data_IF_266206944395
#
_entry.id   IF_266206944395
#
_cell.length_a   1.000
_cell.length_b   1.000
_cell.length_c   1.000
_cell.angle_alpha   90.00
_cell.angle_beta   90.00
_cell.angle_gamma   90.00
#
_symmetry.space_group_name_H-M   'P 1'
#
loop_
_entity.id
_entity.type
_entity.pdbx_description
1 polymer ?
#
# COMPACT_ATOMS: atom_id res chain seq x y z
N UNK A 1 1.82 25.46 -4.33
CA UNK A 1 1.04 24.83 -3.99
C UNK A 1 1.04 25.51 -1.94
N UNK A 2 -0.43 25.20 -1.65
CA UNK A 2 -0.21 25.81 0.02
C UNK A 2 0.15 24.18 0.59
N UNK A 3 0.85 24.16 1.49
CA UNK A 3 1.59 22.98 2.35
C UNK A 3 0.12 22.27 2.73
N UNK A 4 -0.84 23.03 3.22
CA UNK A 4 -1.66 22.35 3.64
C UNK A 4 -2.74 21.21 2.58
N UNK A 5 -2.61 21.78 1.43
CA UNK A 5 -3.13 21.48 0.18
C UNK A 5 -2.98 20.03 0.21
N UNK A 6 -1.36 19.88 -0.05
CA UNK A 6 -0.46 18.81 -0.59
C UNK A 6 -0.77 17.75 0.63
N UNK A 7 -0.82 18.34 1.72
CA UNK A 7 -0.94 16.91 3.08
C UNK A 7 -2.38 16.70 2.54
N UNK A 8 -3.09 17.18 2.04
CA UNK A 8 -4.64 16.76 1.69
C UNK A 8 -4.53 15.63 0.61
N UNK A 9 -3.79 15.85 -0.29
CA UNK A 9 -3.17 15.18 -1.71
C UNK A 9 -2.61 13.88 -1.39
N UNK A 10 -1.64 14.31 -0.67
CA UNK A 10 -0.42 12.99 0.06
C UNK A 10 -1.24 12.05 0.82
N UNK A 11 -1.98 12.29 1.39
CA UNK A 11 -3.19 11.76 1.95
C UNK A 11 -4.01 10.75 1.23
N UNK A 12 -4.52 11.37 0.44
CA UNK A 12 -5.61 10.78 -0.24
C UNK A 12 -5.44 9.86 -1.13
N UNK A 13 -3.81 9.99 -1.67
CA UNK A 13 -2.81 9.05 -2.54
C UNK A 13 -2.61 8.19 -1.71
N UNK A 14 -2.31 8.25 -0.41
CA UNK A 14 -1.71 6.82 0.45
C UNK A 14 -2.73 6.44 0.49
N UNK A 15 -3.89 6.94 0.80
CA UNK A 15 -5.38 5.60 0.75
C UNK A 15 -6.28 4.81 -0.30
N UNK A 16 -6.09 6.02 -1.37
CA UNK A 16 -6.14 5.82 -3.02
C UNK A 16 -5.14 4.23 -3.11
N UNK A 17 -4.27 4.59 -2.94
CA UNK A 17 -3.19 3.81 -3.45
C UNK A 17 -3.00 2.38 -2.66
N UNK A 18 -3.22 2.44 -1.28
CA UNK A 18 -3.58 1.20 -0.06
C UNK A 18 -4.66 0.36 -0.60
N UNK A 19 -5.68 0.82 -0.90
CA UNK A 19 -7.06 0.61 -1.41
C UNK A 19 -6.80 -0.43 -2.64
N UNK A 20 -6.52 0.23 -3.55
CA UNK A 20 -6.13 -0.11 -4.97
C UNK A 20 -5.00 -1.61 -5.10
N UNK A 21 -4.06 -1.48 -4.23
CA UNK A 21 -2.92 -2.20 -4.03
C UNK A 21 -3.41 -3.53 -3.05
N UNK A 22 -4.05 -3.86 -2.37
CA UNK A 22 -4.84 -4.13 -1.65
C UNK A 22 -6.15 -5.08 -2.63
N UNK A 23 -6.15 -4.48 -2.88
CA UNK A 23 -7.53 -5.22 -4.29
C UNK A 23 -7.02 -6.22 -5.30
N UNK A 24 -6.03 -5.28 -5.66
CA UNK A 24 -4.81 -6.27 -6.44
C UNK A 24 -4.12 -7.68 -5.43
N UNK A 25 -3.88 -7.55 -4.78
CA UNK A 25 -3.18 -8.37 -4.01
C UNK A 25 -3.86 -9.32 -3.41
N UNK A 26 -5.78 -9.01 -3.29
CA UNK A 26 -6.53 -10.16 -2.52
C UNK A 26 -7.08 -10.64 -4.37
N UNK A 27 -7.19 -10.26 -5.07
CA UNK A 27 -7.61 -10.82 -6.59
C UNK A 27 -6.44 -11.40 -6.93
N UNK A 28 -5.46 -11.75 -7.12
CA UNK A 28 -4.13 -12.29 -7.13
C UNK A 28 -4.24 -13.40 -6.23
N UNK A 29 -4.44 -13.09 -5.33
CA UNK A 29 -3.92 -14.33 -3.93
C UNK A 29 -5.72 -14.95 -4.27
N UNK A 30 -6.73 -14.92 -4.27
CA UNK A 30 -7.91 -15.60 -4.77
C UNK A 30 -7.83 -16.41 -5.87
N UNK A 31 -6.93 -15.72 -6.91
CA UNK A 31 -6.70 -16.59 -8.00
C UNK A 31 -5.20 -17.77 -8.18
N UNK A 32 -4.45 -17.37 -6.97
CA UNK A 32 -3.40 -18.10 -6.95
C UNK A 32 -3.26 -19.42 -6.08
N UNK A 33 -3.95 -18.62 -4.81
CA UNK A 33 -4.01 -19.11 -3.61
C UNK A 33 -5.02 -19.74 -2.89
N UNK A 34 -5.87 -20.13 -3.68
CA UNK A 34 -7.35 -20.83 -3.23
C UNK A 34 -7.50 -22.03 -2.70
N UNK A 35 -6.18 -23.15 -3.73
CA UNK A 35 -6.27 -24.51 -3.43
C UNK A 35 -4.98 -24.65 -2.27
N UNK A 36 -4.59 -23.39 -2.08
CA UNK A 36 -3.27 -23.71 -1.08
C UNK A 36 -3.36 -23.50 -0.33
N UNK A 37 -2.44 -24.53 1.13
CA UNK A 37 -2.63 -24.54 2.46
C UNK A 37 -2.65 -22.71 3.03
N UNK A 38 -3.41 -22.84 4.61
CA UNK A 38 -3.02 -21.65 5.11
C UNK A 38 -1.90 -20.75 5.59
N UNK A 39 -1.16 -21.95 6.07
CA UNK A 39 0.27 -21.02 5.85
C UNK A 39 1.16 -20.41 5.09
N UNK A 40 0.77 -20.70 3.39
CA UNK A 40 1.39 -20.04 2.41
C UNK A 40 0.41 -19.11 2.10
N UNK A 41 -0.74 -19.06 2.56
CA UNK A 41 -1.57 -17.68 2.21
C UNK A 41 -0.89 -16.51 2.98
N UNK A 42 -0.88 -17.22 4.20
CA UNK A 42 -0.42 -16.36 5.69
C UNK A 42 1.36 -15.44 5.04
N UNK A 43 2.00 -16.17 4.49
CA UNK A 43 2.97 -16.12 4.27
C UNK A 43 2.73 -14.97 2.88
N UNK A 44 2.31 -15.42 2.41
CA UNK A 44 1.86 -14.39 0.67
C UNK A 44 1.09 -13.04 1.38
N UNK A 45 0.21 -13.09 1.84
CA UNK A 45 -0.29 -11.99 2.58
C UNK A 45 0.69 -10.95 3.39
N UNK A 46 1.20 -11.65 4.20
CA UNK A 46 2.63 -11.12 5.07
C UNK A 46 3.24 -10.28 4.59
N UNK A 47 4.17 -11.24 3.10
CA UNK A 47 5.27 -10.68 2.81
C UNK A 47 4.56 -9.38 1.56
N UNK A 48 3.56 -9.44 0.58
CA UNK A 48 2.86 -8.63 -0.13
C UNK A 48 2.05 -7.67 1.07
N UNK A 49 1.88 -7.65 2.06
CA UNK A 49 1.36 -6.56 2.98
C UNK A 49 3.14 -5.60 3.50
N UNK A 50 4.04 -6.10 3.55
CA UNK A 50 5.63 -5.66 3.98
C UNK A 50 5.79 -5.18 2.27
N UNK A 51 5.72 -5.11 1.37
CA UNK A 51 5.95 -4.90 0.18
C UNK A 51 5.69 -3.42 -0.22
N UNK A 52 4.27 -3.22 0.45
CA UNK A 52 3.36 -2.05 0.71
C UNK A 52 4.19 -0.88 1.50
N UNK A 53 5.14 -1.25 2.62
CA UNK A 53 5.45 -0.14 3.69
C UNK A 53 6.61 0.44 2.91
N UNK A 54 7.06 0.35 1.61
CA UNK A 54 8.17 0.88 0.57
C UNK A 54 7.64 2.09 -0.10
N UNK A 55 6.41 1.93 -1.02
CA UNK A 55 5.41 2.84 -1.40
C UNK A 55 4.86 3.62 -0.18
N UNK A 56 4.57 3.54 0.57
CA UNK A 56 3.84 4.21 1.63
C UNK A 56 5.18 5.13 2.38
N UNK A 57 5.72 4.82 2.91
CA UNK A 57 7.19 5.21 3.28
C UNK A 57 8.00 6.41 2.17
N UNK A 58 8.06 5.89 0.90
CA UNK A 58 8.25 6.84 -0.33
C UNK A 58 7.47 8.32 -0.12
N UNK A 59 6.08 7.92 0.05
CA UNK A 59 5.29 8.80 -0.09
C UNK A 59 4.96 9.74 0.78
N UNK A 60 5.09 8.91 1.75
CA UNK A 60 5.29 10.12 3.25
C UNK A 60 6.65 10.99 3.42
N UNK A 61 7.65 10.39 2.81
CA UNK A 61 9.03 11.16 3.12
C UNK A 61 8.69 12.53 1.56
N UNK A 62 8.14 11.87 0.70
CA UNK A 62 7.53 12.79 -0.13
C UNK A 62 6.90 14.63 0.19
N UNK A 63 5.97 13.45 1.08
CA UNK A 63 5.03 15.01 1.62
C UNK A 63 5.63 15.57 2.74
N UNK A 64 7.18 15.01 3.65
CA UNK A 64 7.70 15.47 4.50
C UNK A 64 8.91 16.87 4.08
N UNK A 65 9.18 16.07 2.65
CA UNK A 65 10.25 16.97 2.42
C UNK A 65 9.95 18.08 1.52
N UNK A 66 8.62 18.50 1.67
CA UNK A 66 8.15 19.89 1.42
C UNK A 66 8.07 20.72 2.53
N UNK A 67 7.88 20.12 3.59
CA UNK A 67 7.70 21.60 4.76
C UNK A 67 8.96 21.39 5.62
N UNK A 68 10.08 21.50 5.43
CA UNK A 68 11.41 22.18 5.27
C UNK A 68 12.00 23.17 4.42
#
# INVERSE_FOLDING_TARGET
MPPRVKKLIGLAALVAGVCVYAFIVMFVGQLTMADKPAWVQLAFFGFFGLVWTVPAALLIRWMERLER
#
